data_IF_870277800688
#
_entry.id   IF_870277800688
#
_cell.length_a   1.000
_cell.length_b   1.000
_cell.length_c   1.000
_cell.angle_alpha   90.00
_cell.angle_beta   90.00
_cell.angle_gamma   90.00
#
_symmetry.space_group_name_H-M   'P 1'
#
loop_
_entity.id
_entity.type
_entity.pdbx_description
1 polymer ?
#
# COMPACT_ATOMS: atom_id res chain seq x y z
N UNK A 1 -41.69 -3.34 -16.15
CA UNK A 1 -40.45 -2.54 -16.97
C UNK A 1 -39.19 -2.22 -15.76
N UNK A 2 -38.29 -3.13 -15.90
CA UNK A 2 -36.85 -3.28 -15.44
C UNK A 2 -36.01 -2.46 -14.51
N UNK A 3 -36.44 -1.77 -13.41
CA UNK A 3 -35.57 -1.38 -12.45
C UNK A 3 -34.91 -2.37 -12.03
N UNK A 4 -33.59 -2.27 -11.87
CA UNK A 4 -32.44 -2.69 -10.75
C UNK A 4 -30.85 -3.49 -11.59
N UNK A 5 -31.15 -3.00 -12.94
CA UNK A 5 -29.94 -3.81 -13.22
C UNK A 5 -28.86 -3.06 -13.28
N UNK A 6 -28.91 -1.50 -12.99
CA UNK A 6 -27.34 -0.58 -13.07
C UNK A 6 -26.98 -0.93 -11.38
N UNK A 7 -27.47 -1.58 -10.21
CA UNK A 7 -26.70 -1.34 -8.65
C UNK A 7 -25.98 -2.72 -8.63
N UNK A 8 -25.90 -3.47 -9.76
CA UNK A 8 -25.17 -4.60 -9.81
C UNK A 8 -23.48 -4.61 -10.28
N UNK A 9 -23.84 -3.76 -11.34
CA UNK A 9 -22.65 -3.32 -12.40
C UNK A 9 -21.61 -2.36 -11.39
N UNK A 10 -21.76 -1.49 -10.40
CA UNK A 10 -20.85 -0.63 -9.61
C UNK A 10 -19.97 -1.71 -8.95
N UNK A 11 -20.96 -2.74 -7.75
CA UNK A 11 -20.63 -3.93 -7.15
C UNK A 11 -19.33 -4.40 -7.42
N UNK A 12 -19.33 -5.24 -9.03
CA UNK A 12 -18.53 -6.20 -9.53
C UNK A 12 -17.29 -5.75 -10.04
N UNK A 13 -16.72 -4.18 -9.99
CA UNK A 13 -15.78 -3.38 -10.11
C UNK A 13 -14.81 -2.64 -9.32
N UNK A 14 -14.74 -2.45 -8.00
CA UNK A 14 -14.68 -2.33 -7.17
C UNK A 14 -12.82 -3.31 -6.66
N UNK A 15 -12.50 -3.74 -7.41
CA UNK A 15 -11.60 -4.58 -8.00
C UNK A 15 -10.40 -3.99 -7.57
N UNK A 16 -9.76 -4.07 -6.36
CA UNK A 16 -8.10 -4.44 -5.95
C UNK A 16 -7.47 -3.05 -6.17
N UNK A 17 -7.42 -1.96 -5.18
CA UNK A 17 -6.12 -1.04 -4.85
C UNK A 17 -5.43 -2.35 -4.10
N UNK A 18 -4.67 -3.06 -4.23
CA UNK A 18 -3.77 -3.97 -3.42
C UNK A 18 -2.26 -2.86 -3.68
N UNK A 19 -1.96 -2.18 -3.08
CA UNK A 19 -0.33 -1.30 -3.36
C UNK A 19 0.25 -1.71 -1.79
N UNK A 20 1.08 -2.82 -1.97
CA UNK A 20 1.74 -3.06 -0.55
C UNK A 20 1.18 -2.93 0.45
N UNK A 21 1.74 -1.62 1.28
CA UNK A 21 1.17 -1.27 2.95
C UNK A 21 0.06 -0.91 2.34
N UNK A 22 -1.19 -1.66 3.37
CA UNK A 22 -2.41 -1.21 2.86
C UNK A 22 -2.82 -0.60 3.89
N UNK A 23 -2.40 -0.57 5.32
CA UNK A 23 -3.14 0.01 6.19
C UNK A 23 -2.38 0.08 7.73
N UNK A 24 -2.13 1.46 7.95
CA UNK A 24 -1.38 1.67 9.38
C UNK A 24 -2.75 1.73 10.59
N UNK A 25 -3.29 1.01 11.61
CA UNK A 25 -4.21 1.47 12.58
C UNK A 25 -3.35 2.47 13.32
N UNK A 26 -3.71 3.50 13.39
CA UNK A 26 -3.26 4.88 14.23
C UNK A 26 -3.66 4.78 15.87
N UNK A 27 -4.88 4.04 16.29
CA UNK A 27 -4.96 3.31 17.34
C UNK A 27 -3.61 2.38 18.53
N UNK A 28 -3.54 1.53 17.27
CA UNK A 28 -2.53 0.79 18.09
C UNK A 28 -1.00 1.17 17.89
N UNK A 29 -0.77 2.25 16.76
CA UNK A 29 0.39 2.72 16.61
C UNK A 29 0.88 3.54 17.83
N UNK A 30 2.29 3.51 18.42
CA UNK A 30 2.82 4.17 19.14
C UNK A 30 3.52 5.22 18.56
N UNK A 31 3.74 5.54 17.73
CA UNK A 31 4.72 6.60 17.16
C UNK A 31 6.07 6.04 17.17
N UNK A 32 6.16 5.10 17.05
CA UNK A 32 8.04 4.61 17.55
C UNK A 32 9.05 4.98 16.49
N UNK A 33 8.61 4.95 14.90
CA UNK A 33 8.99 5.46 13.74
C UNK A 33 9.98 4.18 13.17
N UNK A 34 10.21 2.70 14.08
CA UNK A 34 9.97 1.70 13.44
C UNK A 34 10.31 1.30 11.82
N UNK A 35 8.80 1.32 12.01
CA UNK A 35 8.46 0.93 10.29
C UNK A 35 8.96 2.09 9.06
N UNK A 36 8.96 3.18 9.41
CA UNK A 36 10.21 4.00 8.48
C UNK A 36 11.61 3.79 8.33
N UNK A 37 12.05 3.79 9.72
CA UNK A 37 13.37 3.20 9.76
C UNK A 37 14.08 2.00 8.84
N UNK A 38 13.00 0.86 8.70
CA UNK A 38 13.47 -0.39 8.48
C UNK A 38 13.18 -0.32 7.25
N UNK A 39 12.51 0.03 6.24
CA UNK A 39 11.93 0.43 5.11
C UNK A 39 13.01 0.69 3.93
N UNK A 40 13.05 -0.63 3.34
CA UNK A 40 14.71 -0.44 2.11
C UNK A 40 13.97 -0.18 0.90
N UNK A 41 12.72 0.24 1.01
CA UNK A 41 12.22 1.14 -0.50
C UNK A 41 11.49 2.78 -0.02
N UNK A 42 11.88 3.26 0.83
CA UNK A 42 11.42 4.27 1.79
C UNK A 42 9.96 4.82 1.13
N UNK A 43 9.32 4.23 1.30
CA UNK A 43 7.69 3.89 1.30
C UNK A 43 6.69 4.94 2.19
N UNK A 44 7.10 5.01 3.17
CA UNK A 44 6.88 5.61 4.10
C UNK A 44 7.30 7.16 4.32
N UNK A 45 6.34 7.82 4.62
CA UNK A 45 6.79 9.57 5.31
C UNK A 45 6.67 9.53 6.55
N UNK A 46 7.22 10.79 7.03
CA UNK A 46 7.46 10.76 8.44
C UNK A 46 7.15 12.44 8.66
N UNK A 47 5.95 12.96 9.71
CA UNK A 47 5.52 14.33 9.63
C UNK A 47 5.55 14.51 11.91
N UNK A 48 6.46 15.01 12.42
CA UNK A 48 6.71 15.18 13.90
C UNK A 48 7.03 14.30 14.87
N UNK A 49 6.27 13.10 14.40
CA UNK A 49 6.92 11.70 14.93
C UNK A 49 5.61 10.69 14.04
N UNK A 50 4.85 11.40 13.69
CA UNK A 50 3.85 10.27 12.74
C UNK A 50 3.76 10.10 11.20
N UNK A 51 3.77 8.20 11.19
CA UNK A 51 4.48 7.68 10.19
C UNK A 51 2.91 7.61 9.09
N UNK A 52 3.63 7.51 8.11
CA UNK A 52 2.30 7.76 6.73
C UNK A 52 2.67 6.98 5.54
N UNK A 53 2.17 6.70 4.75
CA UNK A 53 2.40 5.50 3.80
C UNK A 53 2.33 6.70 2.69
N UNK A 54 3.79 7.27 1.95
CA UNK A 54 3.74 8.14 0.78
C UNK A 54 3.79 7.54 -0.35
N UNK A 55 4.68 6.30 -0.71
CA UNK A 55 5.34 5.75 -1.52
C UNK A 55 4.38 4.15 -1.82
N UNK A 56 2.84 4.15 -1.87
CA UNK A 56 2.54 2.57 -1.69
C UNK A 56 3.29 1.46 -2.87
N UNK A 57 2.88 2.74 -3.99
CA UNK A 57 3.40 1.51 -5.09
C UNK A 57 4.43 1.30 -4.94
N UNK A 58 5.67 1.69 -4.61
CA UNK A 58 6.75 1.58 -4.22
C UNK A 58 7.24 0.15 -3.50
N UNK A 59 6.43 -0.03 -2.38
CA UNK A 59 6.29 -1.47 -1.92
C UNK A 59 6.63 -2.76 -2.23
N UNK A 60 7.63 -3.70 -2.08
CA UNK A 60 8.31 -4.53 -2.43
C UNK A 60 7.86 -5.69 -1.53
N UNK A 61 6.51 -5.84 -0.25
CA UNK A 61 5.77 -6.33 0.51
C UNK A 61 6.98 -7.30 0.85
N UNK A 62 7.83 -6.42 1.31
CA UNK A 62 9.48 -7.68 2.53
C UNK A 62 7.98 -7.70 3.63
N UNK A 63 7.29 -7.45 4.28
CA UNK A 63 7.46 -7.45 5.73
C UNK A 63 7.98 -7.01 6.90
N UNK A 64 8.83 -6.19 6.19
CA UNK A 64 9.70 -5.87 7.35
C UNK A 64 8.67 -5.14 8.73
N UNK A 65 8.06 -3.96 8.21
CA UNK A 65 7.35 -2.87 9.32
C UNK A 65 6.52 -3.61 9.19
N UNK A 66 5.85 -4.53 9.20
CA UNK A 66 5.25 -5.53 9.74
C UNK A 66 5.39 -6.40 11.37
N UNK A 67 6.59 -6.96 10.55
CA UNK A 67 7.60 -7.44 11.53
C UNK A 67 8.23 -6.69 13.10
N UNK A 68 8.40 -5.28 12.85
CA UNK A 68 8.85 -4.60 14.10
C UNK A 68 7.47 -4.09 14.76
N UNK A 69 6.50 -3.60 13.78
CA UNK A 69 5.10 -2.83 14.86
C UNK A 69 4.30 -4.06 15.68
N UNK A 70 3.41 -3.57 16.53
CA UNK A 70 2.89 -4.16 17.07
C UNK A 70 1.74 -5.57 16.65
N UNK A 71 1.73 -6.12 16.86
CA UNK A 71 0.56 -7.07 16.18
C UNK A 71 -1.13 -6.27 15.50
N UNK A 72 -1.14 -6.34 14.39
CA UNK A 72 -2.40 -5.48 13.65
C UNK A 72 -2.04 -4.11 13.53
N UNK A 73 -1.07 -3.26 13.94
CA UNK A 73 -0.86 -1.87 13.65
C UNK A 73 -0.45 -1.90 12.25
N UNK A 74 0.21 -2.51 11.44
CA UNK A 74 0.61 -2.46 10.10
C UNK A 74 -0.26 -3.84 9.29
N UNK A 75 -1.05 -3.19 8.00
CA UNK A 75 -1.43 -4.80 7.49
C UNK A 75 -0.46 -4.23 5.62
N UNK A 76 -0.15 -6.04 5.60
CA UNK A 76 0.53 -5.24 4.37
C UNK A 76 0.18 -6.31 3.65
N UNK A 77 -0.22 -6.16 1.86
CA UNK A 77 -0.46 -7.01 1.24
C UNK A 77 0.28 -7.66 0.02
N UNK A 78 0.36 -8.89 -0.40
CA UNK A 78 1.21 -10.09 -0.90
C UNK A 78 1.35 -9.34 -2.69
N UNK A 79 0.43 -8.81 -2.66
CA UNK A 79 0.19 -8.48 -4.14
C UNK A 79 1.06 -7.01 -4.73
N UNK A 80 2.34 -6.73 -4.88
CA UNK A 80 3.28 -6.01 -6.30
C UNK A 80 2.01 -5.49 -7.16
N UNK A 81 1.80 -4.40 -7.50
CA UNK A 81 1.32 -3.80 -8.74
C UNK A 81 2.04 -2.65 -8.79
N UNK A 82 3.50 -3.15 -9.89
CA UNK A 82 4.33 -1.95 -10.35
C UNK A 82 3.65 -2.47 -11.79
N UNK A 83 2.74 -1.08 -12.28
CA UNK A 83 2.24 -1.01 -13.25
C UNK A 83 3.54 -0.99 -14.66
N UNK A 84 3.53 -1.67 -15.42
CA UNK A 84 4.59 -1.89 -16.63
C UNK A 84 4.19 -0.77 -17.38
N UNK A 85 5.20 0.62 -17.69
CA UNK A 85 4.92 1.26 -18.59
C UNK A 85 4.65 0.43 -20.35
N UNK A 86 3.86 1.53 -20.83
CA UNK A 86 3.36 0.66 -22.30
C UNK A 86 4.46 1.07 -23.12
N UNK A 87 5.32 -0.12 -23.93
CA UNK A 87 6.15 0.16 -24.63
C UNK A 87 6.08 1.34 -25.62
N UNK A 88 7.10 1.97 -25.80
CA UNK A 88 8.52 1.72 -25.91
C UNK A 88 9.33 2.23 -24.77
N UNK A 89 8.73 2.92 -23.12
CA UNK A 89 9.61 3.74 -22.69
C UNK A 89 9.94 2.68 -22.02
N UNK A 90 9.86 1.23 -22.03
CA UNK A 90 10.35 0.35 -21.18
C UNK A 90 11.53 0.10 -21.25
N UNK A 91 12.24 0.38 -23.06
CA UNK A 91 13.49 0.15 -22.92
C UNK A 91 14.40 1.15 -22.70
N UNK A 92 14.18 2.53 -22.56
CA UNK A 92 15.05 3.81 -22.38
C UNK A 92 15.50 3.52 -20.92
N UNK A 93 15.78 2.43 -20.20
CA UNK A 93 16.51 2.39 -18.89
C UNK A 93 17.96 1.51 -18.95
N UNK A 94 18.62 1.68 -19.86
CA UNK A 94 19.75 1.19 -19.89
C UNK A 94 20.80 2.52 -20.31
#
# INVERSE_FOLDING_TARGET
MFRTAALVVVWIWKGGTVLGVRRIDYQKCNDCTLCYLICPMDVFGLDLSKVYVKYPEDCMSCFQCALVCKPDAITVDHERVRPIPPEPLARRVV
#
